data_IF_523032596598
#
_entry.id   IF_523032596598
#
_cell.length_a   1.000
_cell.length_b   1.000
_cell.length_c   1.000
_cell.angle_alpha   90.00
_cell.angle_beta   90.00
_cell.angle_gamma   90.00
#
_symmetry.space_group_name_H-M   'P 1'
#
loop_
_entity.id
_entity.type
_entity.pdbx_description
1 polymer ?
#
# COMPACT_ATOMS: atom_id res chain seq x y z
N UNK A 1 7.17 1.20 27.32
CA UNK A 1 8.00 1.45 25.76
C UNK A 1 6.75 2.56 25.33
N UNK A 2 7.05 3.16 24.96
CA UNK A 2 6.10 4.38 23.94
C UNK A 2 6.27 4.03 22.52
N UNK A 3 4.67 3.76 22.33
CA UNK A 3 4.66 3.18 20.40
C UNK A 3 4.60 4.53 19.99
N UNK A 4 4.86 4.22 18.30
CA UNK A 4 5.23 5.58 17.55
C UNK A 4 4.15 4.73 16.27
N UNK A 5 3.64 5.79 15.80
CA UNK A 5 3.13 5.77 14.44
C UNK A 5 4.32 6.17 13.25
N UNK A 6 4.16 4.87 12.34
CA UNK A 6 5.00 4.85 11.07
C UNK A 6 3.92 4.75 10.14
N UNK A 7 4.41 5.79 8.94
CA UNK A 7 4.07 5.47 7.73
C UNK A 7 4.96 5.45 6.76
N UNK A 8 4.92 4.36 6.12
CA UNK A 8 5.75 3.87 4.44
C UNK A 8 5.64 4.62 3.31
N UNK A 9 5.58 4.66 2.15
CA UNK A 9 5.70 5.07 0.98
C UNK A 9 6.45 4.16 -0.01
N UNK A 10 5.95 3.70 -0.95
CA UNK A 10 6.88 3.00 -2.08
C UNK A 10 7.97 1.98 -1.00
N UNK A 11 9.01 2.08 -0.98
CA UNK A 11 10.03 1.23 -0.46
C UNK A 11 10.07 1.68 0.73
N UNK A 12 9.76 2.79 1.38
CA UNK A 12 9.17 2.42 2.78
C UNK A 12 8.08 1.71 3.54
N UNK A 13 7.10 1.51 2.43
CA UNK A 13 6.30 0.50 2.74
C UNK A 13 6.74 -1.22 2.64
N UNK A 14 7.70 -1.68 1.49
CA UNK A 14 8.44 -2.63 1.93
C UNK A 14 9.15 -2.91 2.87
N UNK A 15 9.95 -1.73 3.48
CA UNK A 15 10.60 -1.94 4.17
C UNK A 15 10.06 -1.85 6.08
N UNK A 16 8.81 -1.57 5.99
CA UNK A 16 7.69 -2.02 7.13
C UNK A 16 7.27 -3.51 6.84
N UNK A 17 7.17 -4.00 5.72
CA UNK A 17 6.18 -5.21 5.57
C UNK A 17 7.47 -6.23 5.63
N UNK A 18 8.81 -6.06 5.44
CA UNK A 18 9.72 -7.26 5.71
C UNK A 18 9.95 -6.91 7.56
N UNK A 19 10.29 -5.72 7.92
CA UNK A 19 10.07 -5.73 9.31
C UNK A 19 9.22 -6.37 10.01
N UNK A 20 7.88 -6.52 9.62
CA UNK A 20 6.66 -7.39 10.58
C UNK A 20 6.85 -8.62 9.66
N UNK A 21 7.36 -9.12 8.80
CA UNK A 21 7.98 -10.61 8.94
C UNK A 21 6.71 -10.49 7.45
N UNK A 22 6.87 -9.25 6.68
CA UNK A 22 6.05 -10.09 5.09
C UNK A 22 7.02 -9.76 4.29
N UNK A 23 6.98 -10.18 2.87
CA UNK A 23 7.65 -11.06 1.63
C UNK A 23 7.46 -9.58 0.99
N UNK A 24 8.85 -8.89 0.06
CA UNK A 24 8.63 -8.33 -1.23
C UNK A 24 8.66 -8.77 -2.61
N UNK A 25 8.30 -8.87 -3.34
CA UNK A 25 8.20 -9.70 -4.60
C UNK A 25 7.64 -8.55 -5.67
N UNK A 26 7.69 -9.21 -6.72
CA UNK A 26 7.88 -8.41 -7.87
C UNK A 26 6.30 -8.43 -8.23
N UNK A 27 5.87 -7.12 -8.57
CA UNK A 27 4.07 -6.51 -8.87
C UNK A 27 3.90 -7.69 -9.91
N UNK A 28 2.98 -8.50 -9.64
CA UNK A 28 2.15 -9.78 -10.63
C UNK A 28 1.86 -8.18 -12.32
N UNK A 29 1.48 -7.02 -12.33
CA UNK A 29 1.29 -6.32 -13.12
C UNK A 29 2.45 -5.33 -13.87
N UNK A 30 3.91 -5.85 -13.49
CA UNK A 30 4.91 -5.47 -13.97
C UNK A 30 5.33 -3.94 -13.03
N UNK A 31 5.93 -2.58 -14.02
CA UNK A 31 5.82 -1.72 -13.48
C UNK A 31 4.64 -0.47 -13.60
N UNK A 32 4.77 -0.02 -12.83
CA UNK A 32 2.94 0.75 -12.31
C UNK A 32 4.24 2.11 -12.30
N UNK A 33 3.57 3.15 -13.48
CA UNK A 33 4.27 4.38 -13.46
C UNK A 33 4.13 5.67 -14.12
N UNK A 34 3.51 6.60 -13.59
CA UNK A 34 2.78 7.92 -13.59
C UNK A 34 1.43 7.83 -13.15
N UNK A 35 0.55 8.29 -13.16
CA UNK A 35 -0.67 8.85 -13.03
C UNK A 35 -1.46 7.44 -12.92
N UNK A 36 -2.54 6.62 -12.06
CA UNK A 36 -3.13 5.75 -12.55
C UNK A 36 -4.60 5.93 -11.33
N UNK A 37 -5.78 5.19 -11.74
CA UNK A 37 -6.70 5.55 -10.88
C UNK A 37 -7.00 3.77 -10.40
N UNK A 38 -7.00 4.23 -9.03
CA UNK A 38 -7.03 2.94 -7.78
C UNK A 38 -8.67 2.78 -7.37
N UNK A 39 -9.28 1.45 -7.73
CA UNK A 39 -10.80 1.72 -6.62
C UNK A 39 -10.32 1.29 -5.06
N UNK A 40 -11.07 2.06 -4.60
CA UNK A 40 -11.28 2.20 -2.90
C UNK A 40 -12.21 0.64 -2.39
N UNK A 41 -11.67 0.66 -1.25
CA UNK A 41 -12.68 -0.51 -0.47
C UNK A 41 -13.46 -0.17 0.87
N UNK A 42 -14.42 -0.56 0.90
CA UNK A 42 -15.17 -0.47 2.31
C UNK A 42 -15.21 0.96 3.13
N UNK A 43 -14.36 1.40 4.46
CA UNK A 43 -14.38 2.17 5.15
C UNK A 43 -13.48 3.56 4.16
N UNK A 44 -13.05 3.14 3.23
CA UNK A 44 -12.24 4.38 2.94
C UNK A 44 -13.37 4.87 1.66
N UNK A 45 -13.99 4.19 0.87
CA UNK A 45 -14.82 4.91 0.04
C UNK A 45 -16.00 5.94 1.09
N UNK A 46 -16.14 5.75 2.18
CA UNK A 46 -16.71 6.71 3.01
C UNK A 46 -15.84 7.78 3.41
N UNK A 47 -14.44 7.48 3.79
CA UNK A 47 -13.60 8.05 3.90
C UNK A 47 -13.25 9.37 2.71
N UNK A 48 -13.18 9.04 1.67
CA UNK A 48 -12.47 10.03 0.77
C UNK A 48 -14.19 10.51 -0.08
N UNK A 49 -15.18 9.62 0.00
CA UNK A 49 -16.75 10.02 -0.68
C UNK A 49 -16.38 9.58 -2.08
N UNK A 50 -16.15 8.75 -2.58
CA UNK A 50 -15.70 8.44 -3.68
C UNK A 50 -15.33 6.99 -3.68
N UNK A 51 -15.68 6.13 -4.57
CA UNK A 51 -15.36 4.89 -5.18
C UNK A 51 -13.45 4.81 -5.35
N UNK A 52 -13.07 6.25 -6.41
CA UNK A 52 -11.97 5.95 -6.95
C UNK A 52 -11.24 6.86 -6.75
N UNK A 53 -9.97 6.87 -6.77
CA UNK A 53 -9.12 8.29 -6.65
C UNK A 53 -8.14 7.89 -8.10
N UNK A 54 -7.45 8.98 -8.19
CA UNK A 54 -6.03 8.80 -8.82
C UNK A 54 -5.17 8.97 -8.30
N UNK A 55 -3.90 7.77 -7.66
CA UNK A 55 -2.44 8.27 -7.51
C UNK A 55 -1.11 8.30 -8.06
N UNK A 56 -0.31 8.52 -7.93
CA UNK A 56 1.07 8.75 -8.40
C UNK A 56 1.86 7.34 -8.16
N UNK A 57 1.94 6.47 -8.79
CA UNK A 57 2.74 4.61 -8.99
C UNK A 57 4.47 5.31 -9.73
N UNK A 58 5.37 5.06 -8.54
CA UNK A 58 6.67 4.44 -9.19
C UNK A 58 7.01 3.70 -8.33
N UNK A 59 6.72 2.31 -8.70
CA UNK A 59 7.68 1.18 -8.38
C UNK A 59 7.27 -0.36 -9.59
N UNK A 60 7.92 -1.61 -9.17
CA UNK A 60 7.73 -2.27 -9.63
C UNK A 60 7.75 -3.89 -8.51
N UNK A 61 8.08 -3.63 -7.29
CA UNK A 61 7.36 -4.46 -6.49
C UNK A 61 6.35 -3.93 -5.81
N UNK A 62 5.83 -5.14 -4.99
CA UNK A 62 4.82 -5.03 -4.25
C UNK A 62 4.89 -6.04 -2.77
N UNK A 63 4.54 -5.92 -1.75
CA UNK A 63 5.03 -7.10 -0.81
C UNK A 63 3.64 -7.26 -0.07
N UNK A 64 3.72 -8.71 0.39
CA UNK A 64 2.67 -9.42 0.93
C UNK A 64 2.13 -8.76 2.69
N UNK A 65 1.17 -8.62 2.60
CA UNK A 65 0.69 -7.64 3.93
C UNK A 65 1.25 -8.30 5.30
N UNK A 66 2.17 -8.12 6.20
CA UNK A 66 1.81 -8.76 7.27
C UNK A 66 0.74 -8.96 7.95
N UNK A 67 1.12 -10.03 8.92
CA UNK A 67 -0.12 -10.94 9.75
C UNK A 67 -0.53 -9.86 10.77
N UNK A 68 -2.22 -9.14 11.12
CA UNK A 68 -2.48 -8.54 11.93
C UNK A 68 -2.80 -6.90 10.60
N UNK A 69 -2.33 -6.77 9.73
CA UNK A 69 -2.53 -5.71 8.96
C UNK A 69 -3.88 -5.50 8.16
N UNK A 70 -4.55 -5.18 7.78
CA UNK A 70 -5.88 -4.56 7.13
C UNK A 70 -5.69 -3.64 5.68
N UNK A 71 -6.12 -4.86 4.62
CA UNK A 71 -5.82 -3.87 3.45
C UNK A 71 -6.49 -2.93 3.50
N UNK A 72 -6.72 -1.90 2.42
CA UNK A 72 -7.09 -0.47 2.49
C UNK A 72 -7.68 -0.01 1.16
N UNK A 73 -7.37 -0.31 0.20
CA UNK A 73 -7.80 -0.76 -1.54
C UNK A 73 -7.91 -1.66 -2.55
#
# INVERSE_FOLDING_TARGET
MKVKKILGVCSGSQIIAEALGGKVIKGPYGQEVGVQEISLIDEFKELFGTEKIKVFQLHGDTFSLPKGSKHLD
#
